data_IF_508608636812
#
_entry.id   IF_508608636812
#
_cell.length_a   1.000
_cell.length_b   1.000
_cell.length_c   1.000
_cell.angle_alpha   90.00
_cell.angle_beta   90.00
_cell.angle_gamma   90.00
#
_symmetry.space_group_name_H-M   'P 1'
#
loop_
_entity.id
_entity.type
_entity.pdbx_description
1 polymer ?
#
# COMPACT_ATOMS: atom_id res chain seq x y z
N UNK A 1 -6.40 9.52 12.22
CA UNK A 1 -5.43 8.37 12.85
C UNK A 1 -4.67 7.57 11.79
N UNK A 2 -3.61 7.44 11.38
CA UNK A 2 -2.33 7.21 10.46
C UNK A 2 -3.23 5.58 9.86
N UNK A 3 -3.38 5.23 8.73
CA UNK A 3 -3.58 3.71 8.45
C UNK A 3 -2.57 3.59 7.50
N UNK A 4 -2.83 1.87 7.39
CA UNK A 4 -1.90 1.12 6.25
C UNK A 4 -3.48 0.55 5.14
N UNK A 5 -3.10 0.38 3.92
CA UNK A 5 -4.53 -0.43 2.80
C UNK A 5 -3.27 -1.19 2.22
N UNK A 6 -3.57 -2.49 1.92
CA UNK A 6 -2.78 -3.48 0.94
C UNK A 6 -4.05 -3.61 0.39
N UNK A 7 -5.10 -3.04 -0.33
CA UNK A 7 -6.71 -2.72 -1.04
C UNK A 7 -6.36 -2.91 -2.70
N UNK A 8 -5.37 -3.42 -3.08
CA UNK A 8 -5.44 -3.28 -4.50
C UNK A 8 -6.04 -4.68 -4.83
N UNK A 9 -6.06 -5.64 -4.38
CA UNK A 9 -7.02 -7.08 -4.63
C UNK A 9 -7.27 -7.08 -3.37
N UNK A 10 -8.00 -6.76 -2.81
CA UNK A 10 -8.85 -7.02 -1.40
C UNK A 10 -9.78 -8.50 -1.16
N UNK A 11 -9.38 -9.23 -2.34
CA UNK A 11 -10.35 -10.89 -2.80
C UNK A 11 -10.28 -11.13 -0.89
N UNK A 12 -11.44 -11.73 -0.51
CA UNK A 12 -11.66 -12.03 0.73
C UNK A 12 -10.51 -13.36 1.18
N UNK A 13 -9.99 -14.08 0.13
CA UNK A 13 -9.11 -14.99 0.09
C UNK A 13 -8.17 -14.82 0.39
N UNK A 14 -7.39 -13.88 -0.20
CA UNK A 14 -6.21 -13.35 -0.29
C UNK A 14 -6.13 -12.57 1.28
N UNK A 15 -7.08 -11.74 2.05
CA UNK A 15 -7.21 -10.86 3.40
C UNK A 15 -5.90 -11.81 4.44
N UNK A 16 -6.11 -12.60 4.61
CA UNK A 16 -5.77 -13.35 5.78
C UNK A 16 -4.22 -13.32 5.31
N UNK A 17 -3.65 -13.64 4.06
CA UNK A 17 -2.31 -13.81 3.91
C UNK A 17 -1.69 -12.24 3.84
N UNK A 18 -2.57 -11.24 3.31
CA UNK A 18 -2.19 -9.65 3.54
C UNK A 18 -1.76 -9.36 4.92
N UNK A 19 -2.35 -9.61 5.75
CA UNK A 19 -2.83 -9.74 7.53
C UNK A 19 -1.49 -10.09 8.08
N UNK A 20 -1.27 -11.66 7.65
CA UNK A 20 0.05 -12.04 8.14
C UNK A 20 1.20 -11.55 7.28
N UNK A 21 1.29 -11.11 6.15
CA UNK A 21 2.27 -10.01 5.56
C UNK A 21 2.65 -8.69 6.36
N UNK A 22 1.29 -8.12 6.29
CA UNK A 22 1.74 -7.05 7.21
C UNK A 22 2.01 -6.93 8.97
N UNK A 23 1.51 -8.21 9.41
CA UNK A 23 1.76 -8.32 10.50
C UNK A 23 3.44 -8.83 11.12
N UNK A 24 3.85 -9.74 9.65
CA UNK A 24 5.55 -9.68 9.67
C UNK A 24 6.26 -8.50 9.80
N UNK A 25 5.89 -7.26 8.55
CA UNK A 25 6.03 -6.06 8.32
C UNK A 25 6.47 -5.29 10.06
N UNK A 26 5.07 -5.43 10.61
CA UNK A 26 5.05 -4.22 11.54
C UNK A 26 6.06 -4.88 12.38
N UNK A 27 6.35 -6.28 12.86
CA UNK A 27 7.46 -6.43 13.86
C UNK A 27 8.68 -5.91 13.57
N UNK A 28 8.83 -5.26 12.15
CA UNK A 28 10.41 -4.52 12.13
C UNK A 28 9.78 -2.97 12.15
N UNK A 29 8.62 -2.66 12.16
CA UNK A 29 7.86 -0.93 12.43
C UNK A 29 6.91 -1.30 13.12
N UNK A 30 7.34 -0.96 14.32
CA UNK A 30 6.11 -1.03 15.58
C UNK A 30 5.48 0.41 15.62
N UNK A 31 6.07 1.32 15.17
CA UNK A 31 5.39 2.58 15.02
C UNK A 31 4.48 3.47 13.84
N UNK A 32 4.27 1.84 13.35
CA UNK A 32 3.07 2.02 12.15
C UNK A 32 1.93 1.42 12.79
N UNK A 33 0.80 2.19 12.06
CA UNK A 33 -0.58 1.45 12.40
C UNK A 33 -0.32 -0.47 11.97
N UNK A 34 -0.87 -0.64 13.61
CA UNK A 34 -0.92 -2.67 13.50
C UNK A 34 -1.98 -3.33 12.62
N UNK A 35 -2.78 -2.63 12.04
CA UNK A 35 -3.58 -3.27 11.46
C UNK A 35 -4.03 -2.65 9.85
N UNK A 36 -4.88 -3.60 8.99
CA UNK A 36 -4.91 -2.91 7.89
C UNK A 36 -6.54 -2.39 7.93
N UNK A 37 -6.38 -1.43 6.71
CA UNK A 37 -7.63 -0.73 6.70
C UNK A 37 -8.46 -1.40 5.48
N UNK A 38 -9.43 -2.44 5.62
CA UNK A 38 -10.09 -2.89 4.79
C UNK A 38 -11.10 -2.00 3.88
N UNK A 39 -11.65 -0.78 4.24
CA UNK A 39 -12.98 -0.49 3.21
C UNK A 39 -12.02 0.57 2.90
N UNK A 40 -13.22 1.00 1.27
CA UNK A 40 -12.30 2.46 1.09
C UNK A 40 -11.72 1.68 -0.59
N UNK A 41 -10.84 2.56 -1.66
CA UNK A 41 -11.24 2.54 -2.80
C UNK A 41 -8.75 2.49 -2.74
N UNK A 42 -8.53 1.98 -3.96
CA UNK A 42 -7.28 2.16 -3.84
C UNK A 42 -6.81 3.79 -4.10
N UNK A 43 -7.68 4.50 -5.34
CA UNK A 43 -7.82 5.67 -5.28
C UNK A 43 -8.32 7.01 -4.13
N UNK A 44 -8.95 6.58 -3.38
CA UNK A 44 -8.86 7.47 -2.07
C UNK A 44 -8.27 7.12 -1.14
N UNK A 45 -7.43 5.87 -0.89
CA UNK A 45 -6.42 5.86 0.03
C UNK A 45 -4.75 6.32 -0.48
N UNK A 46 -4.99 6.45 -1.67
CA UNK A 46 -3.30 6.98 -2.46
C UNK A 46 -3.31 8.47 -2.58
N UNK A 47 -4.67 9.40 -2.20
CA UNK A 47 -4.31 10.94 -2.22
C UNK A 47 -5.00 11.14 -0.57
N UNK A 48 -4.99 10.33 0.12
CA UNK A 48 -5.61 10.28 1.31
C UNK A 48 -3.83 10.36 2.36
N UNK A 49 -3.81 11.75 2.82
CA UNK A 49 -2.64 12.44 3.83
C UNK A 49 -2.65 11.47 5.05
N UNK A 50 -3.48 10.83 5.58
CA UNK A 50 -3.53 9.76 6.70
C UNK A 50 -3.00 8.58 6.24
N UNK A 51 -3.16 8.43 4.51
CA UNK A 51 -2.80 6.76 4.57
C UNK A 51 -1.54 6.76 4.38
N UNK A 52 -0.76 6.15 5.52
CA UNK A 52 0.77 5.88 5.77
C UNK A 52 1.63 4.84 4.78
N UNK A 53 0.76 4.18 4.17
CA UNK A 53 1.39 3.20 3.18
C UNK A 53 -0.21 2.73 2.09
N UNK A 54 0.37 2.67 1.27
CA UNK A 54 -0.80 1.97 0.00
C UNK A 54 -0.11 0.77 -0.32
N UNK A 55 -0.81 0.02 -1.14
CA UNK A 55 -0.58 -1.21 -1.85
C UNK A 55 -1.33 -0.38 -3.32
N UNK A 56 -0.62 0.03 -4.08
CA UNK A 56 -1.42 0.39 -5.46
C UNK A 56 -0.19 -0.49 -6.83
N UNK A 57 -0.95 -0.24 -8.00
CA UNK A 57 -0.38 -0.17 -9.26
C UNK A 57 0.50 0.84 -9.83
N UNK A 58 1.03 1.25 -11.01
CA UNK A 58 1.94 2.73 -11.11
C UNK A 58 0.78 3.44 -11.78
N UNK A 59 -0.53 3.09 -11.70
CA UNK A 59 -1.40 4.34 -12.45
C UNK A 59 -1.46 6.00 -11.44
N UNK A 60 -2.23 5.26 -10.14
CA UNK A 60 -1.82 7.10 -9.41
C UNK A 60 -0.85 7.66 -9.34
N UNK A 61 0.68 7.17 -9.53
CA UNK A 61 1.55 7.71 -9.69
C UNK A 61 1.65 8.52 -11.17
N UNK A 62 1.24 7.72 -11.86
CA UNK A 62 1.45 8.62 -13.79
C UNK A 62 0.36 9.35 -13.84
N UNK A 63 -1.25 9.53 -12.90
CA UNK A 63 -1.79 10.07 -13.13
C UNK A 63 -1.77 10.77 -11.65
N UNK A 64 -2.97 10.97 -11.05
CA UNK A 64 -3.39 12.24 -9.87
C UNK A 64 -2.72 12.16 -8.93
N UNK A 65 -1.47 11.37 -8.23
CA UNK A 65 -0.54 12.06 -7.80
C UNK A 65 0.67 12.49 -8.23
N UNK A 66 0.82 12.46 -10.01
CA UNK A 66 2.11 12.67 -10.63
C UNK A 66 2.53 14.08 -9.93
N UNK A 67 1.92 15.18 -9.78
CA UNK A 67 2.59 16.51 -9.47
C UNK A 67 2.41 16.94 -7.79
N UNK A 68 2.37 15.52 -7.30
CA UNK A 68 1.64 15.87 -5.72
C UNK A 68 2.57 14.90 -4.78
N UNK A 69 3.55 13.95 -5.77
CA UNK A 69 4.70 12.94 -4.50
C UNK A 69 5.89 13.36 -5.59
N UNK A 70 6.59 12.72 -4.81
CA UNK A 70 7.67 12.35 -5.26
C UNK A 70 8.53 11.52 -5.16
N UNK A 71 9.22 10.48 -6.13
CA UNK A 71 9.31 8.73 -6.58
C UNK A 71 10.61 9.21 -5.85
N UNK A 72 10.94 8.51 -4.74
CA UNK A 72 12.17 8.33 -3.81
C UNK A 72 12.84 7.01 -4.69
N UNK A 73 12.35 6.02 -5.09
CA UNK A 73 13.08 4.81 -5.45
C UNK A 73 12.00 4.19 -6.84
N UNK A 74 12.72 3.29 -7.60
CA UNK A 74 12.16 2.62 -8.47
C UNK A 74 13.13 1.36 -8.63
N UNK A 75 12.42 -0.05 -8.54
CA UNK A 75 13.46 -0.60 -9.48
C UNK A 75 12.74 -1.49 -10.03
N UNK A 76 14.32 -2.32 -11.07
CA UNK A 76 13.94 -2.95 -12.58
C UNK A 76 14.42 -4.46 -12.28
N UNK A 77 13.74 -5.35 -11.70
CA UNK A 77 13.71 -6.47 -11.68
C UNK A 77 13.65 -7.43 -13.30
N UNK A 78 15.09 -7.95 -13.65
CA UNK A 78 15.56 -8.69 -14.66
C UNK A 78 15.30 -10.03 -13.89
N UNK A 79 13.56 -10.33 -14.81
CA UNK A 79 12.88 -11.67 -14.72
C UNK A 79 14.12 -12.74 -15.59
N UNK A 80 14.78 -13.80 -15.39
CA UNK A 80 15.38 -14.77 -16.30
C UNK A 80 14.31 -15.34 -16.74
N UNK A 81 13.91 -15.47 -17.84
CA UNK A 81 12.76 -16.56 -18.69
C UNK A 81 12.81 -18.26 -18.25
#
# INVERSE_FOLDING_TARGET
>A
MAFVSLTMYPFAALRPAWERLWAAVHEFVPWMPSGLRWSGTVLDHSADAACALVHACGWPVATVLRDKVTVVGAFNLDHPG
#
